data_IF_114982043937
#
_entry.id   IF_114982043937
#
_cell.length_a   1.000
_cell.length_b   1.000
_cell.length_c   1.000
_cell.angle_alpha   90.00
_cell.angle_beta   90.00
_cell.angle_gamma   90.00
#
_symmetry.space_group_name_H-M   'P 1'
#
loop_
_entity.id
_entity.type
_entity.pdbx_description
1 polymer ?
#
# COMPACT_ATOMS: atom_id res chain seq x y z
N UNK A 1 -1.98 6.01 10.78
CA UNK A 1 -3.57 5.51 11.11
C UNK A 1 -4.50 5.39 9.39
N UNK A 2 -3.95 6.08 8.04
CA UNK A 2 -4.69 6.08 7.01
C UNK A 2 -4.72 4.79 6.60
N UNK A 3 -3.65 3.90 6.35
CA UNK A 3 -3.23 2.77 5.81
C UNK A 3 -4.80 1.21 6.44
N UNK A 4 -5.55 1.47 7.58
CA UNK A 4 -6.61 0.98 7.21
C UNK A 4 -7.50 0.84 5.92
N UNK A 5 -8.62 1.89 5.58
CA UNK A 5 -8.63 2.25 4.57
C UNK A 5 -8.32 1.58 3.27
N UNK A 6 -7.42 2.00 2.91
CA UNK A 6 -6.54 1.56 1.84
C UNK A 6 -6.52 -0.11 1.64
N UNK A 7 -6.32 -0.48 2.77
CA UNK A 7 -5.59 -2.30 3.39
C UNK A 7 -7.30 -2.84 3.22
N UNK A 8 -8.40 -2.23 3.80
CA UNK A 8 -9.98 -2.93 3.71
C UNK A 8 -10.04 -2.67 2.04
N UNK A 9 -9.31 -1.82 1.24
CA UNK A 9 -10.23 -2.24 -0.48
C UNK A 9 -9.35 -3.47 -0.80
N UNK A 10 -8.22 -3.85 -0.49
CA UNK A 10 -7.26 -4.51 -1.40
C UNK A 10 -7.07 -6.19 -0.72
N UNK A 11 -8.25 -5.69 0.47
CA UNK A 11 -8.02 -7.39 0.99
C UNK A 11 -8.40 -8.61 0.04
N UNK A 12 -9.58 -8.18 -0.29
CA UNK A 12 -9.75 -9.70 -1.63
C UNK A 12 -9.04 -9.83 -2.58
N UNK A 13 -8.23 -8.57 -3.33
CA UNK A 13 -7.26 -9.03 -4.03
C UNK A 13 -6.52 -9.71 -3.66
N UNK A 14 -5.47 -8.82 -2.15
CA UNK A 14 -4.58 -9.86 -2.01
C UNK A 14 -4.93 -11.46 -1.71
N UNK A 15 -5.84 -11.97 -0.80
CA UNK A 15 -6.36 -13.16 -0.71
C UNK A 15 -6.13 -14.22 -2.22
N UNK A 16 -6.88 -12.80 -3.29
CA UNK A 16 -6.46 -14.04 -5.12
C UNK A 16 -4.94 -13.92 -5.04
N UNK A 17 -4.08 -12.78 -5.14
CA UNK A 17 -2.52 -12.64 -4.90
C UNK A 17 -2.17 -13.96 -4.22
N UNK A 18 -1.96 -14.15 -3.44
CA UNK A 18 -1.46 -15.51 -2.13
C UNK A 18 -1.94 -16.46 -2.54
N UNK A 19 -3.33 -16.95 -3.35
CA UNK A 19 -3.71 -18.01 -3.89
C UNK A 19 -2.80 -18.38 -5.06
N UNK A 20 -2.67 -17.45 -5.75
CA UNK A 20 -2.48 -17.53 -7.11
C UNK A 20 -0.99 -18.07 -7.35
N UNK A 21 0.14 -17.25 -6.24
CA UNK A 21 1.39 -17.69 -5.97
C UNK A 21 2.16 -18.86 -5.56
N UNK A 22 0.68 -19.72 -4.79
CA UNK A 22 1.22 -20.98 -4.42
C UNK A 22 0.51 -21.79 -5.07
N UNK A 23 -0.78 -21.44 -5.94
CA UNK A 23 -1.58 -22.85 -6.06
C UNK A 23 -1.24 -22.65 -8.17
N UNK A 24 0.22 -22.73 -8.77
CA UNK A 24 0.40 -22.68 -10.22
C UNK A 24 -0.40 -22.83 -11.11
N UNK A 25 -1.08 -21.80 -11.15
CA UNK A 25 -2.07 -20.86 -12.09
C UNK A 25 -1.54 -19.97 -13.21
N UNK A 26 -0.19 -20.17 -13.19
CA UNK A 26 0.45 -19.04 -13.77
C UNK A 26 -0.13 -18.04 -14.85
N UNK A 27 -0.72 -18.74 -15.54
CA UNK A 27 -1.40 -17.48 -17.03
C UNK A 27 -2.56 -16.64 -16.37
N UNK A 28 -2.84 -16.85 -15.52
CA UNK A 28 -4.30 -15.51 -15.65
C UNK A 28 -3.77 -14.95 -14.70
N UNK A 29 -2.16 -14.74 -14.24
CA UNK A 29 -1.99 -13.98 -12.82
C UNK A 29 -1.12 -12.33 -12.85
N UNK A 30 -1.05 -12.56 -14.27
CA UNK A 30 0.13 -10.95 -14.77
C UNK A 30 -0.81 -10.35 -14.85
N UNK A 31 -1.72 -10.15 -15.42
CA UNK A 31 -2.89 -9.11 -15.68
C UNK A 31 -3.84 -8.59 -14.61
N UNK A 32 -4.03 -9.62 -14.02
CA UNK A 32 -4.71 -9.21 -12.55
C UNK A 32 -4.22 -8.60 -11.87
N UNK A 33 -2.66 -8.75 -11.35
CA UNK A 33 -2.02 -8.03 -10.45
C UNK A 33 -1.25 -6.99 -10.81
N UNK A 34 -1.43 -6.58 -12.41
CA UNK A 34 -1.23 -5.19 -12.81
C UNK A 34 -2.35 -4.59 -12.49
N UNK A 35 -4.05 -5.07 -12.95
CA UNK A 35 -4.91 -3.97 -12.12
C UNK A 35 -5.14 -3.91 -10.80
N UNK A 36 -4.87 -4.93 -9.89
CA UNK A 36 -4.55 -4.66 -8.46
C UNK A 36 -3.69 -3.54 -8.25
N UNK A 37 -2.30 -3.22 -8.48
CA UNK A 37 -1.61 -2.39 -8.66
C UNK A 37 -1.87 -1.11 -8.83
N UNK A 38 -2.39 -0.91 -10.42
CA UNK A 38 -3.30 0.56 -10.11
C UNK A 38 -4.01 0.53 -9.66
N UNK A 39 -5.57 -0.24 -9.22
CA UNK A 39 -6.23 0.11 -7.84
C UNK A 39 -5.61 0.86 -6.82
N UNK A 40 -4.40 -0.21 -6.01
CA UNK A 40 -3.93 0.50 -5.20
C UNK A 40 -3.22 1.99 -5.55
N UNK A 41 -2.47 2.11 -6.45
CA UNK A 41 -1.98 3.88 -6.48
C UNK A 41 -3.23 4.26 -6.39
N UNK A 42 -4.13 4.22 -7.11
CA UNK A 42 -5.43 4.87 -7.07
C UNK A 42 -6.13 5.83 -5.66
N UNK A 43 -6.06 4.23 -4.74
CA UNK A 43 -6.67 4.32 -3.53
C UNK A 43 -5.46 4.59 -2.98
N UNK A 44 -4.46 4.85 -2.46
CA UNK A 44 -2.90 5.14 -1.95
C UNK A 44 -2.92 6.53 -2.11
N UNK A 45 -3.08 7.51 -3.70
CA UNK A 45 -3.39 8.82 -3.70
C UNK A 45 -4.43 9.67 -3.07
N UNK A 46 -5.76 8.83 -3.29
CA UNK A 46 -6.91 9.38 -2.83
C UNK A 46 -7.18 9.79 -0.96
N UNK A 47 -6.84 8.79 -0.77
CA UNK A 47 -6.40 8.63 1.36
C UNK A 47 -5.47 9.31 1.48
N UNK A 48 -4.15 9.73 0.72
CA UNK A 48 -3.07 10.64 1.27
C UNK A 48 -3.97 12.11 0.86
N UNK A 49 -4.18 12.77 -0.08
CA UNK A 49 -4.84 13.81 -0.18
C UNK A 49 -5.73 13.71 0.61
N UNK A 50 -6.74 12.97 0.79
CA UNK A 50 -7.83 13.43 2.22
C UNK A 50 -6.86 13.41 3.35
N UNK A 51 -6.44 12.79 3.59
CA UNK A 51 -5.13 13.22 4.79
C UNK A 51 -4.37 14.28 4.85
N UNK A 52 -3.99 14.84 3.59
CA UNK A 52 -3.29 16.17 3.77
C UNK A 52 -4.51 17.14 3.50
N UNK A 53 -5.61 17.34 3.41
CA UNK A 53 -6.54 18.26 3.40
C UNK A 53 -7.33 18.49 4.81
N UNK A 54 -7.37 17.12 6.18
CA UNK A 54 -7.42 17.25 7.23
C UNK A 54 -6.25 17.89 7.82
N UNK A 55 -5.36 17.70 7.43
CA UNK A 55 -3.87 18.56 8.29
C UNK A 55 -3.68 19.32 8.05
N UNK A 56 -3.98 20.34 7.03
CA UNK A 56 -3.92 21.43 6.07
C UNK A 56 -4.87 22.39 7.22
N UNK A 57 -6.75 22.01 7.36
CA UNK A 57 -7.49 22.32 7.95
C UNK A 57 -6.75 22.20 9.77
N UNK A 58 -6.22 22.10 10.05
CA UNK A 58 -5.74 21.18 11.64
C UNK A 58 -4.60 22.63 11.51
N UNK A 59 -4.29 23.30 10.47
CA UNK A 59 -3.20 24.27 10.25
C UNK A 59 -1.53 23.66 10.51
N UNK A 60 -1.47 22.19 10.83
CA UNK A 60 -0.11 21.20 10.89
C UNK A 60 0.66 21.38 9.45
N UNK A 61 1.55 21.79 9.07
CA UNK A 61 2.26 22.44 8.18
C UNK A 61 3.76 21.38 7.77
N UNK A 62 3.42 19.86 8.84
CA UNK A 62 4.44 18.83 8.64
C UNK A 62 3.64 17.66 7.94
N UNK A 63 2.90 18.01 6.54
CA UNK A 63 1.96 17.20 5.65
C UNK A 63 2.99 16.62 5.12
N UNK A 64 4.32 17.04 4.97
CA UNK A 64 5.15 15.90 4.09
C UNK A 64 5.66 14.39 4.68
N UNK A 65 6.05 14.67 5.92
CA UNK A 65 6.48 12.81 6.14
C UNK A 65 5.21 12.80 6.92
N UNK A 66 4.35 13.27 7.50
CA UNK A 66 2.85 12.42 7.65
C UNK A 66 2.01 11.92 6.46
N UNK A 67 2.77 12.69 5.15
CA UNK A 67 1.37 11.74 3.77
C UNK A 67 2.24 10.62 3.73
N UNK A 68 3.51 10.67 3.47
CA UNK A 68 4.82 9.53 3.16
C UNK A 68 4.47 8.39 4.40
N UNK A 69 4.53 8.70 5.70
CA UNK A 69 4.10 7.40 7.21
C UNK A 69 2.97 7.06 6.72
N UNK A 70 1.76 7.79 6.48
CA UNK A 70 0.70 7.15 6.41
C UNK A 70 -0.10 6.19 5.15
N UNK A 71 1.04 6.80 3.71
CA UNK A 71 1.24 5.59 2.62
C UNK A 71 2.13 4.50 2.94
N UNK A 72 2.63 4.84 3.67
CA UNK A 72 3.38 3.73 3.76
C UNK A 72 3.09 2.44 4.61
N UNK A 73 2.10 3.10 5.61
CA UNK A 73 1.62 2.18 6.46
C UNK A 73 0.90 0.67 6.43
N UNK A 74 0.56 0.90 4.98
CA UNK A 74 -0.76 0.34 4.48
C UNK A 74 0.57 -0.92 3.84
N UNK A 75 1.47 -1.00 3.54
CA UNK A 75 2.56 -2.36 3.59
C UNK A 75 2.98 -2.91 4.68
N UNK A 76 2.79 -2.69 6.00
CA UNK A 76 2.68 -2.38 7.27
C UNK A 76 1.34 -3.56 7.57
N UNK A 77 0.04 -3.53 6.76
CA UNK A 77 -1.05 -4.14 6.60
C UNK A 77 -0.91 -5.19 5.98
N UNK A 78 0.06 -5.32 5.00
CA UNK A 78 -0.12 -6.20 4.17
C UNK A 78 1.09 -7.37 4.26
N UNK A 79 2.08 -6.92 5.16
CA UNK A 79 3.16 -7.82 5.79
C UNK A 79 2.39 -8.80 6.72
N UNK A 80 1.62 -8.12 7.78
CA UNK A 80 0.92 -9.17 8.75
C UNK A 80 -0.28 -9.79 7.98
N UNK A 81 -0.56 -9.34 7.16
CA UNK A 81 -1.75 -10.18 6.57
C UNK A 81 -0.62 -11.43 5.75
N UNK A 82 0.29 -11.34 5.15
CA UNK A 82 1.19 -12.22 5.11
C UNK A 82 1.75 -13.64 5.96
N UNK A 83 1.49 -12.98 6.95
CA UNK A 83 2.06 -13.91 8.24
C UNK A 83 1.15 -14.31 8.76
N UNK A 84 -0.20 -13.76 8.30
CA UNK A 84 -1.49 -14.85 8.89
C UNK A 84 -1.85 -16.20 8.13
N UNK A 85 -1.44 -15.95 6.68
CA UNK A 85 -1.84 -16.29 5.49
C UNK A 85 -1.14 -18.14 5.78
N UNK A 86 0.46 -17.36 6.23
CA UNK A 86 1.35 -17.96 6.67
C UNK A 86 0.92 -19.21 7.56
N UNK A 87 0.28 -18.89 8.70
CA UNK A 87 -0.10 -19.38 9.86
C UNK A 87 -1.14 -20.39 9.75
N UNK A 88 -2.33 -19.79 8.59
CA UNK A 88 -4.01 -20.56 8.52
C UNK A 88 -3.59 -22.17 7.58
N UNK A 89 -2.55 -20.94 6.19
CA UNK A 89 -3.10 -21.93 4.66
C UNK A 89 -1.54 -22.94 5.06
N UNK A 90 -0.81 -22.68 4.67
CA UNK A 90 0.48 -23.52 4.78
C UNK A 90 0.85 -24.25 5.91
N UNK A 91 0.62 -25.72 5.09
CA UNK A 91 1.41 -26.65 5.68
C UNK A 91 2.50 -27.62 5.46
N UNK A 92 3.00 -26.53 5.39
CA UNK A 92 4.83 -25.95 4.86
C UNK A 92 5.75 -26.51 6.02
N UNK A 93 6.07 -27.48 6.47
CA UNK A 93 7.04 -27.77 7.58
C UNK A 93 8.32 -28.02 7.07
N UNK A 94 9.61 -26.99 7.55
CA UNK A 94 10.93 -26.66 7.37
C UNK A 94 11.24 -25.29 7.58
N UNK A 95 12.30 -25.33 8.36
CA UNK A 95 12.83 -23.84 8.52
C UNK A 95 13.21 -23.05 7.74
N UNK A 96 14.23 -23.35 7.03
CA UNK A 96 14.81 -23.03 5.47
C UNK A 96 13.50 -22.23 4.99
N UNK A 97 12.95 -23.18 4.69
CA UNK A 97 11.22 -23.05 3.45
C UNK A 97 10.57 -21.60 3.90
N UNK A 98 10.15 -21.60 5.63
CA UNK A 98 10.11 -20.87 6.40
C UNK A 98 10.36 -19.14 6.10
N UNK A 99 11.74 -19.49 6.27
CA UNK A 99 12.97 -18.14 6.52
C UNK A 99 12.80 -17.82 4.60
N UNK A 100 13.30 -18.70 3.97
CA UNK A 100 12.63 -18.29 2.52
C UNK A 100 11.69 -17.42 1.91
N UNK A 101 10.64 -17.89 2.29
CA UNK A 101 8.73 -17.37 2.33
C UNK A 101 9.18 -15.87 2.97
N UNK A 102 9.48 -15.70 4.32
CA UNK A 102 9.58 -14.44 5.22
C UNK A 102 10.48 -13.25 4.31
N UNK A 103 11.43 -13.85 4.21
CA UNK A 103 12.59 -13.27 3.30
C UNK A 103 12.11 -12.44 1.83
N UNK A 104 11.24 -13.66 1.05
CA UNK A 104 10.77 -12.83 -0.44
C UNK A 104 9.76 -11.81 0.30
N UNK A 105 8.47 -12.15 0.94
CA UNK A 105 7.75 -11.39 1.32
C UNK A 105 8.02 -9.52 2.37
N UNK A 106 8.51 -9.81 2.95
CA UNK A 106 9.65 -8.91 3.85
C UNK A 106 10.01 -7.89 2.04
N UNK A 107 11.23 -8.25 1.61
CA UNK A 107 11.25 -7.30 0.78
C UNK A 107 10.49 -6.95 -0.38
N UNK A 108 8.93 -7.85 -0.59
CA UNK A 108 8.04 -7.18 -1.35
C UNK A 108 7.17 -6.46 -0.64
N UNK A 109 6.94 -6.54 0.26
CA UNK A 109 6.35 -5.72 1.19
C UNK A 109 7.20 -3.87 1.45
N UNK A 110 8.49 -4.15 1.87
CA UNK A 110 9.29 -3.21 2.11
C UNK A 110 9.20 -1.70 0.16
N UNK A 111 9.36 -2.98 -0.34
CA UNK A 111 9.06 -2.25 -1.79
C UNK A 111 7.89 -1.53 -2.46
N UNK A 112 6.88 -2.09 -1.76
CA UNK A 112 5.20 -1.48 -2.07
C UNK A 112 5.37 -0.43 -0.99
N UNK A 113 5.89 -0.48 0.18
CA UNK A 113 5.76 0.57 1.37
C UNK A 113 6.35 1.93 0.62
N UNK A 114 8.04 1.91 -0.11
CA UNK A 114 8.28 2.89 -0.44
C UNK A 114 8.32 3.35 -1.64
N UNK A 115 7.32 2.50 -2.47
CA UNK A 115 6.59 2.69 -3.71
C UNK A 115 5.19 3.86 -3.42
N UNK A 116 4.64 3.21 -2.63
CA UNK A 116 3.40 3.55 -2.05
C UNK A 116 3.56 5.21 -1.37
N UNK A 117 4.45 5.44 -0.32
CA UNK A 117 5.34 6.02 -0.04
C UNK A 117 5.28 7.27 -1.00
N UNK A 118 6.28 7.09 -1.55
CA UNK A 118 6.33 7.94 -2.63
C UNK A 118 5.27 8.69 -3.93
N UNK A 119 4.62 7.50 -4.19
CA UNK A 119 3.45 7.84 -5.02
C UNK A 119 2.24 9.15 -3.95
N UNK A 120 2.05 8.68 -2.94
CA UNK A 120 1.24 9.33 -1.99
C UNK A 120 2.10 10.53 -1.64
N UNK A 121 3.16 10.79 -1.90
CA UNK A 121 4.26 12.02 -1.49
C UNK A 121 3.58 13.13 -2.63
N UNK A 122 4.01 12.40 -3.76
CA UNK A 122 3.64 13.04 -5.13
C UNK A 122 2.31 13.67 -5.29
N UNK A 123 1.38 12.98 -4.89
CA UNK A 123 -0.07 12.81 -5.28
C UNK A 123 -0.09 14.26 -4.68
N UNK A 124 0.04 14.05 -3.23
CA UNK A 124 -0.37 15.17 -2.03
C UNK A 124 0.23 16.54 -2.34
N UNK A 125 1.88 16.36 -2.81
CA UNK A 125 2.39 17.78 -3.49
C UNK A 125 1.98 18.64 -4.66
N UNK A 126 1.57 17.63 -5.88
CA UNK A 126 0.82 18.62 -6.88
C UNK A 126 -0.36 18.97 -6.21
N UNK A 127 -1.11 18.61 -5.32
CA UNK A 127 -2.55 18.64 -4.60
C UNK A 127 -2.36 20.51 -3.80
N UNK A 128 -1.55 20.50 -2.74
CA UNK A 128 -1.09 21.42 -2.06
C UNK A 128 -0.62 22.36 -3.47
N UNK A 129 0.52 22.53 -3.91
CA UNK A 129 0.46 23.23 -5.25
C UNK A 129 -0.38 24.11 -6.36
N UNK A 130 -1.26 22.94 -6.16
CA UNK A 130 -2.95 23.36 -6.99
C UNK A 130 -3.69 24.94 -6.44
N UNK A 131 -3.70 23.78 -4.98
CA UNK A 131 -4.96 25.33 -4.25
C UNK A 131 -3.69 26.40 -4.00
N UNK A 132 -2.54 26.83 -3.84
CA UNK A 132 -1.69 27.32 -3.25
C UNK A 132 -2.00 28.62 -4.31
N UNK A 133 -1.60 27.79 -5.99
CA UNK A 133 -2.09 28.77 -7.07
C UNK A 133 -3.18 28.82 -7.51
N UNK A 134 -4.48 28.26 -6.83
CA UNK A 134 -5.89 29.09 -7.37
C UNK A 134 -5.81 29.93 -5.85
N UNK A 135 -5.75 30.46 -4.83
CA UNK A 135 -6.14 31.04 -3.82
C UNK A 135 -4.84 32.63 -4.14
N UNK A 136 -3.75 32.50 -5.02
CA UNK A 136 -3.27 33.63 -5.17
C UNK A 136 -3.88 34.77 -6.35
N UNK A 137 -4.68 34.06 -6.80
CA UNK A 137 -5.91 34.05 -8.47
C UNK A 137 -6.99 35.02 -8.12
N UNK A 138 -7.34 35.44 -6.41
CA UNK A 138 -8.11 35.82 -6.12
C UNK A 138 -7.34 37.00 -5.12
#
# INVERSE_FOLDING_TARGET
MGGLLPFGSIFIEMYFVFTSFWNYKVYYVYGFMLLVFLILIIVTVCVTIVGTYFLLNAENYHWQWTSFFSAASTAVYVYLYSIYYYHVKTKMSGFLQTSFYFGYTLMFCLGLGILCGAVGYLGSTFFVRRIYRNIKCD
#
